data_IF_855288134913
#
_entry.id   IF_855288134913
#
_cell.length_a   1.000
_cell.length_b   1.000
_cell.length_c   1.000
_cell.angle_alpha   90.00
_cell.angle_beta   90.00
_cell.angle_gamma   90.00
#
_symmetry.space_group_name_H-M   'P 1'
#
loop_
_entity.id
_entity.type
_entity.pdbx_description
1 polymer ?
#
# COMPACT_ATOMS: atom_id res chain seq x y z
N UNK A 1 -4.65 -4.87 -1.60
CA UNK A 1 -5.06 -5.66 -0.75
C UNK A 1 -3.93 -6.97 -0.70
N UNK A 2 -4.41 -7.86 -1.97
CA UNK A 2 -3.57 -8.85 -2.01
C UNK A 2 -2.72 -9.50 -1.02
N UNK A 3 -1.29 -8.51 -1.74
CA UNK A 3 -0.08 -8.36 -1.02
C UNK A 3 0.20 -8.37 -0.05
N UNK A 4 -0.99 -7.15 0.80
CA UNK A 4 -0.86 -6.90 2.39
C UNK A 4 -1.47 -8.19 3.15
N UNK A 5 -2.24 -9.00 2.41
CA UNK A 5 -3.23 -10.60 2.79
C UNK A 5 -2.42 -11.51 3.20
N UNK A 6 -0.86 -11.58 2.61
CA UNK A 6 -0.05 -12.12 2.15
C UNK A 6 1.07 -11.76 2.96
N UNK A 7 1.16 -10.98 3.90
CA UNK A 7 1.83 -9.93 4.91
C UNK A 7 2.98 -9.21 4.28
N UNK A 8 2.81 -8.73 3.23
CA UNK A 8 3.89 -7.94 2.13
C UNK A 8 3.42 -6.31 2.36
N UNK A 9 4.22 -5.66 3.30
CA UNK A 9 4.42 -4.25 3.12
C UNK A 9 4.19 -3.68 1.36
N UNK A 10 3.09 -2.51 1.31
CA UNK A 10 2.57 -2.01 -0.07
C UNK A 10 3.54 -0.41 0.10
N UNK A 11 3.81 -0.10 -0.97
CA UNK A 11 4.20 0.91 -1.42
C UNK A 11 3.13 1.25 -2.41
N UNK A 12 2.54 2.89 -2.50
CA UNK A 12 1.70 3.31 -3.53
C UNK A 12 1.81 4.92 -3.97
N UNK A 13 1.31 5.35 -5.08
CA UNK A 13 1.23 6.74 -4.95
C UNK A 13 -0.20 7.00 -5.53
N UNK A 14 -0.26 8.85 -5.25
CA UNK A 14 -1.39 9.91 -5.12
C UNK A 14 -1.27 10.00 -6.93
N UNK A 15 -1.17 9.81 -7.93
CA UNK A 15 -1.20 10.14 -9.46
C UNK A 15 -2.15 10.03 -9.86
N UNK A 16 -3.25 8.91 -9.62
CA UNK A 16 -4.42 8.60 -9.95
C UNK A 16 -5.00 9.62 -9.69
N UNK A 17 -5.31 10.34 -8.71
CA UNK A 17 -6.05 11.83 -8.51
C UNK A 17 -6.07 12.76 -9.91
N UNK A 18 -7.85 13.12 -9.53
CA UNK A 18 -8.60 13.51 -10.63
C UNK A 18 -8.29 13.03 -12.27
N UNK A 19 -8.29 11.39 -11.87
CA UNK A 19 -7.85 10.92 -13.79
C UNK A 19 -9.42 10.35 -13.53
N UNK A 20 -10.23 9.80 -12.99
CA UNK A 20 -11.85 9.73 -12.93
C UNK A 20 -12.49 10.16 -12.15
N UNK A 21 -13.71 10.18 -12.59
CA UNK A 21 -15.19 10.86 -12.09
C UNK A 21 -15.80 9.47 -11.43
N UNK A 22 -16.29 9.49 -9.95
CA UNK A 22 -16.51 8.18 -9.57
C UNK A 22 -18.04 8.67 -10.01
N UNK A 23 -18.50 7.64 -10.27
CA UNK A 23 -20.11 7.44 -11.37
C UNK A 23 -21.18 7.30 -10.16
N UNK A 24 -20.22 6.28 -9.33
CA UNK A 24 -21.87 5.65 -8.46
C UNK A 24 -22.22 4.48 -8.89
N UNK A 25 -22.67 3.83 -8.18
CA UNK A 25 -23.72 2.33 -8.37
C UNK A 25 -24.72 2.92 -9.08
N UNK A 26 -25.39 1.99 -10.02
CA UNK A 26 -26.40 2.42 -11.51
C UNK A 26 -27.72 1.72 -10.06
N UNK A 27 -28.84 2.54 -9.66
CA UNK A 27 -29.53 2.28 -8.62
C UNK A 27 -30.40 1.88 -9.26
N UNK A 28 -30.78 2.28 -10.86
CA UNK A 28 -31.84 1.56 -11.79
C UNK A 28 -31.46 0.05 -12.19
N UNK A 29 -30.82 -0.47 -12.13
CA UNK A 29 -30.75 -2.12 -12.05
C UNK A 29 -30.39 -2.79 -10.55
N UNK A 30 -31.14 -4.32 -10.68
CA UNK A 30 -31.23 -5.06 -9.69
C UNK A 30 -29.72 -5.03 -9.33
N UNK A 31 -29.59 -5.29 -8.16
CA UNK A 31 -28.07 -5.68 -7.43
C UNK A 31 -27.99 -7.49 -7.52
N UNK A 32 -26.37 -7.36 -8.16
CA UNK A 32 -25.54 -8.51 -8.10
C UNK A 32 -25.32 -9.04 -6.45
N UNK A 33 -26.26 -10.20 -6.22
CA UNK A 33 -25.38 -11.17 -5.29
C UNK A 33 -24.11 -11.41 -5.29
N UNK A 34 -23.31 -10.98 -4.40
CA UNK A 34 -21.53 -12.08 -4.20
C UNK A 34 -21.63 -12.85 -3.34
N UNK A 35 -21.52 -14.17 -3.36
CA UNK A 35 -21.10 -15.18 -2.22
C UNK A 35 -19.44 -14.83 -1.85
N UNK A 36 -19.42 -14.37 -1.30
CA UNK A 36 -17.96 -14.45 -0.97
C UNK A 36 -16.90 -15.89 -0.58
N UNK A 37 -16.10 -16.86 -1.12
CA UNK A 37 -15.70 -17.65 -1.25
C UNK A 37 -14.68 -17.45 0.33
N UNK A 38 -14.69 -18.45 0.91
CA UNK A 38 -13.75 -18.73 1.99
C UNK A 38 -12.33 -18.57 1.84
N UNK A 39 -11.23 -17.72 1.23
CA UNK A 39 -10.53 -17.46 0.60
C UNK A 39 -9.58 -16.00 0.55
N UNK A 40 -8.78 -15.89 0.26
CA UNK A 40 -8.25 -14.82 0.04
C UNK A 40 -8.58 -14.00 -1.41
N UNK A 41 -8.42 -14.77 -2.11
CA UNK A 41 -8.76 -14.09 -3.39
C UNK A 41 -10.24 -13.82 -3.82
N UNK A 42 -11.06 -14.52 -3.04
CA UNK A 42 -12.61 -14.18 -2.48
C UNK A 42 -12.45 -12.74 -1.75
N UNK A 43 -12.11 -12.19 -0.70
CA UNK A 43 -12.07 -10.69 -0.26
C UNK A 43 -11.46 -9.87 -0.93
N UNK A 44 -10.28 -10.32 -2.15
CA UNK A 44 -9.93 -9.38 -3.19
C UNK A 44 -10.69 -8.87 -4.13
N UNK A 45 -11.61 -9.86 -4.75
CA UNK A 45 -12.52 -9.93 -5.59
C UNK A 45 -13.87 -9.38 -5.05
N UNK A 46 -14.08 -9.06 -3.87
CA UNK A 46 -15.49 -8.48 -3.83
C UNK A 46 -14.89 -7.12 -3.32
N UNK A 47 -13.71 -6.95 -2.55
CA UNK A 47 -13.08 -5.47 -2.97
C UNK A 47 -13.22 -5.03 -4.63
N UNK A 48 -12.77 -5.87 -5.64
CA UNK A 48 -12.37 -5.41 -6.68
C UNK A 48 -13.97 -4.73 -6.66
N UNK A 49 -15.12 -6.00 -7.46
CA UNK A 49 -16.38 -5.74 -7.54
C UNK A 49 -16.94 -4.55 -6.86
N UNK A 50 -16.50 -4.23 -5.88
CA UNK A 50 -17.04 -3.24 -5.01
C UNK A 50 -17.29 -1.87 -5.73
N UNK A 51 -15.80 -1.80 -5.82
CA UNK A 51 -14.91 -0.32 -6.65
C UNK A 51 -15.34 -0.60 -8.04
N UNK A 52 -15.57 -1.44 -8.99
CA UNK A 52 -15.98 -1.78 -10.43
C UNK A 52 -17.57 -0.78 -10.01
N UNK A 53 -18.55 -1.46 -9.11
CA UNK A 53 -19.87 -0.49 -8.95
C UNK A 53 -19.32 0.84 -9.17
N UNK A 54 -18.56 1.35 -8.15
CA UNK A 54 -18.73 2.99 -8.15
C UNK A 54 -17.54 3.42 -9.48
N UNK A 55 -16.84 2.67 -10.09
CA UNK A 55 -15.72 3.51 -11.30
C UNK A 55 -16.40 3.14 -12.07
N UNK A 56 -17.17 2.14 -12.91
CA UNK A 56 -17.27 1.87 -14.21
C UNK A 56 -18.86 2.27 -13.98
N UNK A 57 -20.19 2.13 -13.01
CA UNK A 57 -21.20 2.56 -13.03
C UNK A 57 -22.22 1.94 -13.33
N UNK A 58 -21.94 0.65 -12.95
CA UNK A 58 -22.30 -1.04 -13.26
C UNK A 58 -23.42 -1.37 -11.74
N UNK A 59 -24.38 -2.04 -11.84
CA UNK A 59 -24.87 -2.69 -11.07
C UNK A 59 -24.66 -2.69 -9.55
N UNK A 60 -25.43 -2.08 -8.30
CA UNK A 60 -24.81 -2.23 -7.08
C UNK A 60 -24.77 -4.05 -6.58
N UNK A 61 -23.20 -3.97 -6.05
CA UNK A 61 -23.33 -5.31 -5.79
C UNK A 61 -23.93 -5.38 -4.40
N UNK A 62 -24.28 -6.43 -3.45
CA UNK A 62 -24.69 -7.09 -2.23
C UNK A 62 -23.44 -8.08 -2.24
N UNK A 63 -23.06 -8.18 -0.77
CA UNK A 63 -22.17 -9.15 -0.47
C UNK A 63 -22.94 -10.18 0.86
N UNK A 64 -22.72 -11.67 0.32
CA UNK A 64 -22.99 -12.43 1.55
C UNK A 64 -21.43 -12.96 2.19
N UNK A 65 -21.53 -13.04 3.27
CA UNK A 65 -20.35 -13.52 3.71
C UNK A 65 -20.50 -14.40 4.72
N UNK A 66 -21.41 -15.36 4.50
CA UNK A 66 -22.21 -16.80 5.54
C UNK A 66 -20.68 -18.10 5.22
N UNK A 67 -20.39 -17.79 4.22
CA UNK A 67 -19.19 -19.15 3.52
C UNK A 67 -18.07 -18.87 4.37
N UNK A 68 -17.36 -17.71 4.77
CA UNK A 68 -15.93 -16.85 5.30
C UNK A 68 -15.91 -17.43 6.62
N UNK A 69 -15.15 -18.47 7.16
CA UNK A 69 -15.19 -18.90 8.02
C UNK A 69 -15.05 -18.19 9.42
N UNK A 70 -15.46 -18.74 10.90
CA UNK A 70 -15.71 -17.61 11.80
C UNK A 70 -14.43 -17.63 12.36
N UNK A 71 -14.19 -16.39 13.17
CA UNK A 71 -13.75 -15.94 13.98
C UNK A 71 -12.95 -16.84 14.91
N UNK A 72 -12.19 -16.99 15.03
CA UNK A 72 -11.12 -18.17 15.90
C UNK A 72 -10.74 -19.46 14.91
N UNK A 73 -11.49 -19.84 13.80
CA UNK A 73 -10.84 -21.00 12.95
C UNK A 73 -9.62 -20.69 12.56
N UNK A 74 -8.71 -21.89 12.41
CA UNK A 74 -7.08 -22.13 11.55
C UNK A 74 -7.34 -21.30 10.39
N UNK A 75 -5.96 -20.57 9.98
CA UNK A 75 -6.00 -20.08 8.95
C UNK A 75 -4.58 -21.12 8.43
N UNK A 76 -5.20 -21.32 7.39
CA UNK A 76 -4.34 -22.54 6.89
C UNK A 76 -2.85 -21.87 5.71
N UNK A 77 -1.30 -22.38 5.94
CA UNK A 77 -0.44 -21.48 5.43
C UNK A 77 1.09 -20.50 6.13
N UNK A 78 -0.60 -19.55 6.53
CA UNK A 78 0.34 -18.20 7.64
C UNK A 78 -0.13 -18.18 8.89
N UNK A 79 -0.13 -19.53 9.43
CA UNK A 79 -0.72 -19.82 11.15
C UNK A 79 -1.65 -18.53 11.32
N UNK A 80 -1.86 -18.65 12.70
CA UNK A 80 -3.17 -17.55 13.48
C UNK A 80 -4.73 -18.59 13.06
N UNK A 81 -5.14 -17.43 13.78
CA UNK A 81 -6.83 -17.64 13.34
C UNK A 81 -7.29 -16.54 12.88
N UNK A 82 -8.59 -16.73 12.22
CA UNK A 82 -9.79 -15.94 11.41
C UNK A 82 -9.83 -14.86 12.39
N UNK A 83 -10.72 -13.96 11.64
CA UNK A 83 -11.13 -12.32 12.51
C UNK A 83 -12.55 -12.44 11.92
N UNK A 84 -12.98 -13.63 10.95
CA UNK A 84 -14.65 -13.88 10.80
C UNK A 84 -14.43 -12.72 9.57
N UNK A 85 -16.08 -12.51 9.38
CA UNK A 85 -16.20 -11.67 8.31
C UNK A 85 -16.19 -10.24 8.50
N UNK A 86 -16.64 -9.84 9.88
CA UNK A 86 -16.37 -8.13 10.14
C UNK A 86 -15.70 -7.24 9.53
N UNK A 87 -14.08 -7.70 9.82
CA UNK A 87 -13.45 -6.52 9.69
C UNK A 87 -13.37 -6.11 7.76
N UNK A 88 -13.90 -7.51 6.87
CA UNK A 88 -14.11 -7.44 5.24
C UNK A 88 -15.60 -6.90 5.08
N UNK A 89 -16.90 -7.06 6.08
CA UNK A 89 -17.75 -6.22 6.32
C UNK A 89 -17.79 -3.82 6.63
N UNK A 90 -16.98 -4.31 7.13
CA UNK A 90 -16.47 -2.66 8.07
C UNK A 90 -15.67 -2.12 6.64
N UNK A 91 -14.97 -2.81 6.37
CA UNK A 91 -14.05 -1.80 4.99
C UNK A 91 -14.94 -1.81 3.86
N UNK A 92 -15.91 -2.57 3.13
CA UNK A 92 -16.75 -2.75 2.26
C UNK A 92 -18.02 -1.19 2.71
N UNK A 93 -18.12 -1.24 3.87
CA UNK A 93 -18.83 -0.36 4.95
C UNK A 93 -18.52 1.09 4.60
N UNK A 94 -17.29 1.02 5.09
CA UNK A 94 -16.29 2.32 5.07
C UNK A 94 -15.53 3.07 3.49
N UNK A 95 -15.59 2.31 2.55
CA UNK A 95 -15.12 2.32 1.43
C UNK A 95 -16.42 2.82 0.58
N UNK A 96 -17.12 2.33 0.74
CA UNK A 96 -19.01 3.06 0.28
C UNK A 96 -18.90 4.26 1.04
N UNK A 97 -19.10 4.88 1.74
CA UNK A 97 -19.13 5.99 2.56
C UNK A 97 -17.89 7.11 2.20
N UNK A 98 -17.11 6.69 1.79
CA UNK A 98 -15.48 7.35 0.69
C UNK A 98 -16.44 7.75 -0.07
N UNK A 99 -16.72 6.54 -1.03
CA UNK A 99 -16.56 6.81 -2.67
C UNK A 99 -18.04 7.65 -2.92
N UNK A 100 -19.18 7.37 -2.12
CA UNK A 100 -20.61 7.90 -1.76
C UNK A 100 -20.52 9.50 -1.93
N UNK A 101 -19.71 9.79 -0.77
CA UNK A 101 -19.08 11.15 -0.55
C UNK A 101 -18.73 11.95 -1.92
N UNK A 102 -17.99 11.21 -2.97
CA UNK A 102 -17.68 11.57 -4.07
C UNK A 102 -18.14 11.39 -5.22
N UNK A 103 -19.32 10.73 -4.91
CA UNK A 103 -19.80 10.19 -6.51
C UNK A 103 -20.49 11.55 -7.39
N UNK A 104 -20.20 11.44 -8.68
CA UNK A 104 -20.13 12.86 -9.42
C UNK A 104 -18.89 14.08 -9.52
N UNK A 105 -17.77 13.58 -8.90
CA UNK A 105 -16.33 14.44 -8.88
C UNK A 105 -15.62 13.61 -9.14
N UNK A 106 -14.49 14.09 -9.45
CA UNK A 106 -13.07 13.50 -9.53
C UNK A 106 -12.40 12.94 -8.67
N UNK A 107 -11.82 11.77 -8.36
CA UNK A 107 -11.21 11.23 -7.31
C UNK A 107 -10.36 12.05 -6.82
N UNK A 108 -10.14 12.12 -5.45
CA UNK A 108 -9.01 12.92 -4.65
C UNK A 108 -8.19 12.34 -4.29
N UNK A 109 -6.85 13.25 -3.84
CA UNK A 109 -5.76 12.28 -3.40
C UNK A 109 -6.24 11.65 -1.99
N UNK A 110 -6.89 12.26 -0.75
CA UNK A 110 -7.18 11.69 0.13
C UNK A 110 -8.28 10.60 -0.31
N UNK A 111 -9.21 10.65 -0.91
CA UNK A 111 -9.97 9.18 -1.48
C UNK A 111 -9.00 8.01 -1.52
N UNK A 112 -8.33 8.53 -2.28
CA UNK A 112 -7.18 7.06 -2.96
C UNK A 112 -6.58 6.68 -1.74
N UNK A 113 -6.02 7.70 -0.81
CA UNK A 113 -5.48 7.04 0.66
C UNK A 113 -6.25 6.26 1.22
N UNK A 114 -7.35 7.10 1.11
CA UNK A 114 -8.37 6.40 2.49
C UNK A 114 -8.79 4.98 2.18
N UNK A 115 -9.00 4.53 1.01
CA UNK A 115 -9.51 3.76 -0.44
C UNK A 115 -8.42 2.33 0.88
N UNK A 116 -7.21 2.97 0.17
CA UNK A 116 -6.04 2.27 0.79
C UNK A 116 -5.69 1.78 2.26
N UNK A 117 -6.02 2.75 3.02
CA UNK A 117 -5.75 3.23 4.42
C UNK A 117 -6.37 1.69 5.29
N UNK A 118 -8.01 1.78 4.56
CA UNK A 118 -9.11 1.10 4.97
C UNK A 118 -8.74 -0.37 4.51
N UNK A 119 -8.61 -0.53 3.54
CA UNK A 119 -7.97 -1.80 3.37
C UNK A 119 -6.58 -2.21 4.30
N UNK A 120 -5.82 -1.72 4.44
CA UNK A 120 -5.13 -2.03 5.21
C UNK A 120 -5.37 -2.17 6.81
N UNK A 121 -6.40 -1.10 7.14
CA UNK A 121 -6.78 -1.51 8.34
C UNK A 121 -7.73 -3.08 8.12
N UNK A 122 -8.34 -3.07 7.40
CA UNK A 122 -8.82 -4.37 7.45
C UNK A 122 -8.37 -5.42 7.64
N UNK A 123 -7.16 -5.81 6.49
CA UNK A 123 -5.51 -6.75 6.77
C UNK A 123 -5.05 -6.89 8.30
N UNK A 124 -4.98 -5.41 8.89
CA UNK A 124 -4.77 -5.89 10.52
C UNK A 124 -5.70 -6.47 11.33
N UNK A 125 -6.75 -5.73 11.49
CA UNK A 125 -8.19 -6.47 12.03
C UNK A 125 -8.37 -7.80 11.65
N UNK A 126 -8.09 -8.17 10.31
CA UNK A 126 -8.51 -9.71 9.99
C UNK A 126 -7.28 -10.67 10.67
N UNK A 127 -6.45 -10.08 11.72
CA UNK A 127 -5.18 -10.95 12.50
C UNK A 127 -4.17 -11.44 11.44
N UNK A 128 -4.28 -11.36 9.96
CA UNK A 128 -3.40 -11.49 9.41
C UNK A 128 -1.46 -10.96 8.81
N UNK A 129 -1.15 -10.39 10.60
CA UNK A 129 0.24 -9.48 10.83
C UNK A 129 -0.27 -8.06 10.19
N UNK A 130 0.62 -7.27 10.97
CA UNK A 130 0.64 -5.83 10.57
C UNK A 130 1.13 -5.36 9.40
N UNK A 131 -0.16 -5.07 8.65
CA UNK A 131 -0.27 -4.30 7.35
C UNK A 131 0.84 -3.25 7.78
N UNK A 132 2.08 -2.91 6.54
CA UNK A 132 2.84 -1.42 6.42
C UNK A 132 2.66 -0.87 5.29
N UNK A 133 2.51 0.02 5.08
CA UNK A 133 2.21 1.14 3.69
C UNK A 133 3.03 2.39 3.67
N UNK A 134 3.11 2.69 2.77
CA UNK A 134 3.60 3.64 2.21
C UNK A 134 3.09 4.55 0.92
N UNK A 135 2.63 5.77 1.37
CA UNK A 135 2.15 6.68 0.39
C UNK A 135 3.27 7.23 -0.26
N UNK A 136 3.16 7.84 -1.66
CA UNK A 136 3.91 8.77 -1.80
C UNK A 136 2.91 9.53 -2.79
N UNK A 137 3.13 11.14 -2.22
CA UNK A 137 2.31 12.45 -3.10
C UNK A 137 3.75 13.56 -3.24
N UNK A 138 2.61 14.51 -3.61
CA UNK A 138 3.37 15.84 -4.53
C UNK A 138 3.42 16.91 -3.11
N UNK A 139 5.12 16.75 -3.09
CA UNK A 139 5.08 18.00 -1.66
C UNK A 139 4.63 19.55 -1.78
N UNK A 140 4.03 19.87 -3.52
CA UNK A 140 3.26 21.22 -2.86
C UNK A 140 1.63 20.88 -2.72
N UNK A 141 1.37 19.55 -2.82
CA UNK A 141 0.07 19.36 -2.31
C UNK A 141 -0.61 19.51 -0.73
N UNK A 142 -0.92 20.76 -0.61
CA UNK A 142 -1.90 21.07 1.20
C UNK A 142 -2.55 19.71 1.03
N UNK A 143 -3.31 19.21 0.15
CA UNK A 143 -4.37 17.99 0.52
C UNK A 143 -3.41 17.03 0.94
N UNK A 144 -2.24 16.36 0.32
CA UNK A 144 -1.95 15.41 0.69
C UNK A 144 -1.24 15.99 1.46
N UNK A 145 -0.29 16.73 2.53
CA UNK A 145 0.74 17.33 3.47
C UNK A 145 -0.23 16.99 4.73
N UNK A 146 -1.73 17.44 4.58
CA UNK A 146 -2.26 17.31 5.95
C UNK A 146 -3.36 16.32 5.94
N UNK A 147 -2.93 14.90 5.20
CA UNK A 147 -3.88 14.17 5.26
C UNK A 147 -3.52 13.44 6.84
N UNK A 148 -2.35 13.39 7.19
CA UNK A 148 -2.53 13.10 9.09
C UNK A 148 -2.44 14.05 9.84
N UNK A 149 -3.08 15.02 9.34
CA UNK A 149 -3.47 15.87 10.28
C UNK A 149 -4.53 15.97 10.65
N UNK A 150 -5.11 15.25 12.01
CA UNK A 150 -5.97 14.79 12.39
C UNK A 150 -6.89 16.25 13.21
N UNK A 151 -6.16 17.22 13.45
CA UNK A 151 -7.46 18.37 13.68
C UNK A 151 -8.07 18.76 12.24
N UNK A 152 -7.21 18.90 10.90
CA UNK A 152 -7.91 19.16 9.89
C UNK A 152 -8.82 17.99 9.52
N UNK A 153 -8.37 16.83 9.74
CA UNK A 153 -8.52 15.17 9.04
C UNK A 153 -9.31 13.93 10.15
N UNK A 154 -10.33 15.04 11.24
CA UNK A 154 -10.26 13.78 12.47
C UNK A 154 -10.86 12.22 12.19
N UNK A 155 -11.85 12.58 10.98
CA UNK A 155 -11.99 10.49 10.72
C UNK A 155 -11.17 10.07 10.38
N UNK A 156 -9.71 10.13 9.60
CA UNK A 156 -8.81 9.76 9.56
C UNK A 156 -8.13 9.42 10.60
N UNK A 157 -8.14 9.59 11.62
CA UNK A 157 -7.77 8.75 13.33
C UNK A 157 -7.41 7.54 12.94
N UNK A 158 -8.81 7.12 12.59
CA UNK A 158 -9.69 5.83 13.10
C UNK A 158 -8.63 4.82 11.58
N UNK A 159 -7.92 5.01 10.58
CA UNK A 159 -7.31 4.48 9.72
C UNK A 159 -6.21 4.82 9.39
N UNK A 160 -5.88 5.98 9.48
CA UNK A 160 -4.67 6.93 8.56
C UNK A 160 -3.62 6.58 8.79
N UNK A 161 -3.39 5.91 10.45
CA UNK A 161 -1.92 5.33 10.54
C UNK A 161 -1.49 3.66 10.03
N UNK A 162 -2.36 3.67 9.06
CA UNK A 162 -1.82 2.16 8.53
C UNK A 162 -0.65 2.76 7.15
N UNK A 163 -1.06 4.00 7.06
CA UNK A 163 0.37 4.00 5.75
C UNK A 163 1.37 5.29 6.44
N UNK A 164 2.82 5.07 6.62
CA UNK A 164 3.76 6.27 6.41
C UNK A 164 3.54 7.13 5.07
N UNK A 165 3.82 8.54 4.93
CA UNK A 165 2.93 9.19 4.09
C UNK A 165 4.83 9.81 3.65
N UNK A 166 5.24 9.73 2.46
CA UNK A 166 6.43 10.84 1.75
C UNK A 166 5.92 11.20 0.82
N UNK A 167 6.46 12.41 0.67
CA UNK A 167 6.78 13.29 -0.44
C UNK A 167 7.71 13.16 -1.53
N UNK A 168 7.78 12.94 -2.93
CA UNK A 168 8.35 13.03 -3.90
C UNK A 168 9.00 14.40 -4.01
N UNK A 169 10.34 14.18 -3.57
CA UNK A 169 11.06 15.81 -3.26
C UNK A 169 12.26 15.68 -4.24
N UNK A 170 12.28 17.12 -4.76
CA UNK A 170 13.22 17.45 -5.12
C UNK A 170 14.71 18.37 -4.88
N UNK A 171 15.90 17.78 -5.24
CA UNK A 171 16.81 19.11 -5.10
C UNK A 171 16.91 20.01 -4.98
N UNK A 172 16.60 20.95 -3.71
CA UNK A 172 16.87 22.22 -4.20
C UNK A 172 15.38 23.10 -3.85
N UNK A 173 14.06 22.28 -3.72
CA UNK A 173 12.91 22.33 -3.38
C UNK A 173 13.07 23.52 -2.13
N UNK A 174 11.88 24.00 -1.22
CA UNK A 174 10.97 24.90 -0.25
C UNK A 174 11.32 23.49 0.74
N UNK A 175 11.64 23.03 1.49
CA UNK A 175 11.66 22.13 2.47
C UNK A 175 10.69 22.90 4.22
N UNK A 176 10.66 23.78 4.01
CA UNK A 176 9.88 24.27 5.30
C UNK A 176 8.34 23.84 6.12
N UNK A 177 7.45 23.94 4.84
CA UNK A 177 6.41 23.23 5.36
C UNK A 177 6.05 22.07 5.56
N UNK A 178 7.26 21.50 4.87
CA UNK A 178 7.38 19.56 5.44
C UNK A 178 8.27 19.45 6.65
N UNK A 179 9.12 20.56 6.66
CA UNK A 179 10.18 20.09 7.92
C UNK A 179 8.56 20.33 9.33
N UNK A 180 8.44 21.77 9.31
CA UNK A 180 7.18 22.46 10.38
C UNK A 180 6.27 21.12 10.58
N UNK A 181 5.88 20.20 9.57
CA UNK A 181 5.38 19.13 9.80
C UNK A 181 5.91 18.30 10.36
N UNK A 182 7.07 17.77 10.25
CA UNK A 182 7.50 16.89 10.97
C UNK A 182 7.82 17.04 12.20
N UNK A 183 8.11 18.45 12.64
CA UNK A 183 8.52 18.75 13.87
C UNK A 183 7.05 18.35 14.87
N UNK A 184 5.84 18.50 14.34
CA UNK A 184 4.61 18.31 14.82
C UNK A 184 4.39 16.72 15.19
N UNK A 185 4.77 15.70 13.69
CA UNK A 185 4.21 14.34 14.09
C UNK A 185 5.17 13.17 13.36
N UNK A 186 6.42 13.42 13.17
CA UNK A 186 7.43 13.01 12.40
C UNK A 186 6.89 12.79 11.08
N UNK A 187 6.17 13.54 10.05
CA UNK A 187 5.70 13.32 8.67
C UNK A 187 5.75 14.44 7.86
N UNK A 188 6.16 14.69 6.55
CA UNK A 188 6.20 13.27 5.79
C UNK A 188 7.50 13.46 5.76
N UNK A 189 7.75 11.94 5.23
CA UNK A 189 9.12 11.02 4.73
C UNK A 189 9.37 11.76 3.49
N UNK A 190 10.94 11.71 2.85
CA UNK A 190 10.96 11.98 1.82
C UNK A 190 11.59 11.36 0.72
N UNK A 191 11.26 11.23 -0.42
CA UNK A 191 11.70 10.15 -1.18
C UNK A 191 12.43 11.00 -2.81
N UNK A 192 13.62 11.14 -3.24
CA UNK A 192 14.15 11.55 -4.30
C UNK A 192 13.70 10.75 -5.49
N UNK A 193 13.02 10.86 -6.00
CA UNK A 193 12.82 9.88 -7.24
C UNK A 193 13.37 9.61 -8.48
N UNK A 194 13.62 10.69 -8.66
CA UNK A 194 14.77 11.54 -9.60
C UNK A 194 16.31 11.18 -8.82
N UNK A 195 16.63 11.03 -8.18
CA UNK A 195 17.96 10.59 -7.53
C UNK A 195 18.06 8.93 -7.84
N UNK A 196 17.14 8.01 -7.09
CA UNK A 196 16.59 7.13 -7.19
C UNK A 196 16.27 5.97 -8.69
N UNK A 197 15.96 7.33 -10.11
CA UNK A 197 16.14 6.70 -11.09
C UNK A 197 17.59 6.89 -12.01
N UNK A 198 18.38 8.22 -11.58
CA UNK A 198 19.16 8.65 -12.20
C UNK A 198 20.96 7.80 -11.32
N UNK A 199 20.68 7.25 -10.52
CA UNK A 199 22.07 6.66 -9.96
C UNK A 199 21.43 5.16 -9.09
N UNK A 200 22.59 4.64 -9.64
CA UNK A 200 22.92 3.15 -9.12
C UNK A 200 23.61 3.86 -7.69
N UNK A 201 25.00 3.57 -7.95
CA UNK A 201 26.13 3.99 -6.61
C UNK A 201 25.99 5.44 -7.01
N UNK A 202 25.66 6.15 -6.25
CA UNK A 202 25.90 8.00 -6.76
C UNK A 202 27.39 8.23 -6.89
N UNK A 203 28.90 7.90 -6.62
CA UNK A 203 29.92 7.67 -6.78
C UNK A 203 30.34 6.96 -8.10
N UNK A 204 29.31 6.43 -8.99
CA UNK A 204 29.95 6.09 -10.21
C UNK A 204 29.51 7.04 -11.39
N UNK A 205 28.56 8.25 -10.79
CA UNK A 205 27.89 9.42 -11.68
C UNK A 205 26.87 8.44 -12.12
N UNK A 206 25.85 9.27 -13.21
CA UNK A 206 24.53 9.04 -13.58
C UNK A 206 24.83 7.84 -14.45
N UNK A 207 23.97 6.96 -14.45
CA UNK A 207 24.06 5.53 -14.80
C UNK A 207 22.55 5.24 -15.32
N UNK A 208 21.38 6.01 -14.73
CA UNK A 208 19.91 5.27 -15.21
C UNK A 208 19.56 4.26 -15.41
N UNK A 209 20.77 3.62 -14.71
CA UNK A 209 20.08 1.80 -15.08
C UNK A 209 17.90 1.38 -14.12
N UNK A 210 17.81 2.34 -13.47
CA UNK A 210 16.76 2.42 -13.00
C UNK A 210 15.95 3.60 -13.27
N UNK A 211 15.49 3.84 -14.37
CA UNK A 211 14.82 4.91 -14.76
C UNK A 211 13.67 4.68 -14.76
N UNK A 212 12.83 3.59 -14.30
CA UNK A 212 11.97 3.13 -14.31
C UNK A 212 10.89 3.05 -13.00
N UNK A 213 11.92 3.90 -12.25
CA UNK A 213 11.28 3.56 -10.58
C UNK A 213 10.07 4.31 -10.30
N UNK A 214 9.09 3.96 -9.63
CA UNK A 214 8.18 4.68 -9.68
C UNK A 214 7.68 4.98 -8.30
N UNK A 215 8.47 4.09 -7.17
CA UNK A 215 8.52 4.32 -6.01
C UNK A 215 9.25 3.20 -5.08
N UNK A 216 8.98 3.08 -4.02
CA UNK A 216 9.58 2.02 -2.93
C UNK A 216 8.78 1.51 -1.88
N UNK A 217 9.61 0.31 -1.08
CA UNK A 217 8.64 -0.40 -0.20
C UNK A 217 8.55 0.46 0.76
N UNK A 218 7.97 0.12 2.00
CA UNK A 218 7.48 0.68 2.80
C UNK A 218 8.63 1.52 3.66
N UNK A 219 9.73 0.30 3.44
CA UNK A 219 11.17 0.64 4.33
C UNK A 219 12.26 1.90 3.51
N UNK A 220 11.68 2.30 2.46
CA UNK A 220 12.29 3.04 1.30
C UNK A 220 13.65 2.43 1.44
N UNK A 221 14.20 1.37 1.31
CA UNK A 221 15.36 0.82 1.51
C UNK A 221 15.92 -0.14 -0.62
N UNK A 222 14.44 -0.17 -0.94
CA UNK A 222 14.78 -0.40 -2.49
C UNK A 222 13.95 0.73 -3.19
N UNK A 223 14.38 0.91 -4.58
CA UNK A 223 13.83 1.13 -5.16
C UNK A 223 13.07 0.69 -6.41
N UNK A 224 12.03 0.87 -6.48
CA UNK A 224 10.68 -0.17 -7.30
C UNK A 224 10.03 0.11 -8.71
N UNK A 225 10.22 -0.23 -9.27
CA UNK A 225 9.34 -0.55 -10.49
C UNK A 225 7.57 -0.64 -10.28
N UNK A 226 6.35 -0.15 -10.95
CA UNK A 226 4.97 -0.47 -10.49
C UNK A 226 5.29 -2.42 -10.16
N UNK A 227 4.49 -2.48 -9.53
CA UNK A 227 4.24 -4.38 -9.05
C UNK A 227 5.68 -4.87 -9.24
N UNK A 228 6.70 -4.37 -8.67
CA UNK A 228 7.90 -4.78 -8.39
C UNK A 228 7.80 -5.28 -6.69
N UNK A 229 8.62 -6.79 -6.56
CA UNK A 229 9.19 -6.84 -5.38
C UNK A 229 10.15 -6.85 -4.44
N UNK A 230 9.91 -6.17 -3.36
CA UNK A 230 11.63 -6.15 -2.74
C UNK A 230 11.73 -7.75 -2.38
N UNK A 231 13.32 -8.14 -2.84
CA UNK A 231 14.08 -9.32 -2.40
C UNK A 231 15.65 -9.13 -1.73
N UNK A 232 15.17 -9.29 -0.02
CA UNK A 232 16.41 -9.03 0.57
C UNK A 232 17.43 -9.96 1.10
N UNK A 233 18.66 -10.14 0.97
CA UNK A 233 19.34 -10.39 2.22
C UNK A 233 20.08 -10.26 2.88
N UNK A 234 20.30 -10.40 4.23
CA UNK A 234 21.24 -9.53 5.64
C UNK A 234 22.21 -9.95 5.56
N UNK A 235 23.17 -9.41 5.85
CA UNK A 235 24.59 -10.17 6.14
C UNK A 235 25.43 -8.97 7.41
N UNK A 236 26.11 -9.86 8.11
CA UNK A 236 26.79 -9.00 9.31
C UNK A 236 27.97 -9.32 9.09
N UNK A 237 28.67 -8.01 8.62
CA UNK A 237 29.86 -8.24 8.71
C UNK A 237 31.38 -8.15 9.96
N UNK A 238 30.14 -8.04 11.01
CA UNK A 238 31.00 -8.31 12.50
C UNK A 238 31.27 -9.87 13.09
N UNK A 239 30.72 -10.54 11.88
CA UNK A 239 30.54 -11.94 12.39
C UNK A 239 31.22 -13.39 11.32
N UNK A 240 32.30 -12.44 10.66
CA UNK A 240 33.72 -12.71 10.11
C UNK A 240 34.64 -12.70 10.54
N UNK A 241 35.85 -13.54 10.41
CA UNK A 241 37.02 -14.17 10.97
C UNK A 241 37.90 -12.96 10.01
N UNK A 242 37.60 -12.36 9.00
CA UNK A 242 38.57 -12.14 7.78
C UNK A 242 37.59 -11.66 6.94
N UNK A 243 38.34 -10.56 6.19
CA UNK A 243 37.85 -9.97 4.81
C UNK A 243 37.31 -11.30 3.98
N UNK A 244 38.18 -12.26 3.88
CA UNK A 244 38.28 -13.53 2.55
C UNK A 244 36.82 -13.99 3.10
N UNK A 245 36.97 -14.38 4.20
CA UNK A 245 35.47 -15.12 4.84
C UNK A 245 34.09 -14.12 4.19
N UNK A 246 34.37 -13.01 4.81
CA UNK A 246 33.24 -12.16 4.74
C UNK A 246 32.82 -11.85 2.88
N UNK A 247 33.60 -11.68 1.66
CA UNK A 247 33.52 -12.03 0.61
C UNK A 247 33.35 -13.70 0.46
N UNK A 248 33.19 -14.32 0.77
CA UNK A 248 32.80 -15.51 0.38
C UNK A 248 31.18 -16.15 0.78
N UNK A 249 30.94 -14.94 2.10
CA UNK A 249 29.55 -15.05 2.69
C UNK A 249 28.89 -13.93 1.82
N UNK A 250 29.45 -12.72 1.05
CA UNK A 250 28.54 -12.25 0.03
C UNK A 250 27.96 -12.87 -1.26
N UNK A 251 29.22 -13.91 -1.46
CA UNK A 251 28.73 -14.82 -2.95
C UNK A 251 27.55 -15.81 -2.77
N UNK A 252 27.43 -16.41 -1.45
CA UNK A 252 26.13 -17.44 -1.09
C UNK A 252 25.13 -16.18 -0.94
N UNK A 253 24.57 -14.75 -0.06
CA UNK A 253 24.04 -13.99 -0.05
C UNK A 253 23.14 -13.99 -1.65
N UNK A 254 24.02 -13.41 -2.55
CA UNK A 254 23.85 -13.23 -3.70
C UNK A 254 23.11 -14.65 -4.30
N UNK A 255 23.45 -15.56 -4.12
CA UNK A 255 23.33 -16.80 -4.74
C UNK A 255 21.87 -16.97 -4.11
N UNK A 256 21.74 -16.78 -2.80
CA UNK A 256 20.41 -17.70 -2.19
C UNK A 256 19.44 -16.54 -3.17
N UNK A 257 19.45 -14.75 -2.98
CA UNK A 257 18.95 -14.20 -3.44
C UNK A 257 18.47 -13.40 -4.74
N UNK A 258 19.71 -14.51 -5.95
CA UNK A 258 19.41 -14.84 -7.46
C UNK A 258 18.59 -15.95 -7.25
N UNK A 259 18.51 -16.74 -6.76
CA UNK A 259 17.24 -18.04 -6.28
C UNK A 259 16.23 -17.49 -5.97
N UNK A 260 15.80 -16.58 -5.17
CA UNK A 260 14.43 -16.57 -4.49
C UNK A 260 14.14 -15.80 -5.50
N UNK A 261 14.35 -15.36 -6.86
CA UNK A 261 14.18 -14.63 -7.59
C UNK A 261 13.59 -15.72 -8.93
N UNK A 262 13.79 -16.72 -8.77
CA UNK A 262 13.06 -18.04 -9.86
C UNK A 262 11.69 -18.31 -9.00
N UNK A 263 10.98 -18.08 -7.53
CA UNK A 263 9.99 -18.09 -7.52
C UNK A 263 8.83 -17.57 -8.10
N UNK A 264 7.81 -18.18 -8.38
CA UNK A 264 6.60 -17.51 -8.69
C UNK A 264 5.63 -16.43 -7.80
N UNK A 265 5.59 -15.42 -7.88
CA UNK A 265 4.72 -14.23 -7.33
C UNK A 265 3.50 -14.90 -7.86
N UNK A 266 2.58 -14.59 -6.79
CA UNK A 266 0.98 -15.13 -7.20
C UNK A 266 0.20 -14.30 -8.26
#
# INVERSE_FOLDING_TARGET
>A
MDASMVGVGVGFDTKGAESFVIRGPKTDRDSELYIIPDTREGWVESMARLLDTYFLGIAPVEFDYTQIRKAGAPIKGFGGVSSGYKPLEEVHTYVREVLDKNVGSPITITTIVDIMNLIGKCVVAGNVRRTAEIVFGDSTSDEYINLKNYKKNPHRESYGWTSNNSIFAELGMDYRDAADRINDNGEPGFAWLQNMQDYSRMKNGRDRKDHRVSGGNPCLEQSLESYELCCLVETFPTNHENLDDYIKTLKYAYLYAKTVTLGKTH
#
